data_IF_023124033098
#
_entry.id   IF_023124033098
#
_cell.length_a   1.000
_cell.length_b   1.000
_cell.length_c   1.000
_cell.angle_alpha   90.00
_cell.angle_beta   90.00
_cell.angle_gamma   90.00
#
_symmetry.space_group_name_H-M   'P 1'
#
loop_
_entity.id
_entity.type
_entity.pdbx_description
1 polymer ?
#
# COMPACT_ATOMS: atom_id res chain seq x y z
N UNK A 1 -13.35 15.42 0.59
CA UNK A 1 -12.22 14.79 2.05
C UNK A 1 -11.98 13.72 1.63
N UNK A 2 -11.02 13.15 1.92
CA UNK A 2 -10.49 11.52 1.79
C UNK A 2 -9.72 11.33 3.21
N UNK A 3 -9.80 10.15 3.68
CA UNK A 3 -9.29 9.42 4.54
C UNK A 3 -7.84 9.16 4.05
N UNK A 4 -6.89 9.25 4.94
CA UNK A 4 -5.65 8.38 4.09
C UNK A 4 -5.26 6.87 5.09
N UNK A 5 -5.15 6.05 3.83
CA UNK A 5 -5.00 4.33 4.60
C UNK A 5 -3.98 4.50 5.33
N UNK A 6 -3.67 3.42 5.50
CA UNK A 6 -2.30 2.89 6.43
C UNK A 6 -1.43 4.13 7.44
N UNK A 7 -2.73 4.98 8.24
CA UNK A 7 -2.26 5.41 9.22
C UNK A 7 -3.13 5.51 10.38
N UNK A 8 -2.78 5.27 11.80
CA UNK A 8 -3.53 5.50 12.92
C UNK A 8 -4.15 4.42 12.78
N UNK A 9 -5.36 4.01 12.91
CA UNK A 9 -6.43 3.25 13.29
C UNK A 9 -7.13 2.67 11.71
N UNK A 10 -6.43 2.78 10.58
CA UNK A 10 -7.08 2.93 9.39
C UNK A 10 -6.11 2.23 8.29
N UNK A 11 -6.90 0.66 8.28
CA UNK A 11 -5.21 -0.29 7.21
C UNK A 11 -5.49 -0.19 6.24
N UNK A 12 -4.14 -0.52 5.78
CA UNK A 12 -3.65 -0.80 3.75
C UNK A 12 -5.21 -1.49 3.27
N UNK A 13 -4.40 -1.52 1.73
CA UNK A 13 -5.53 -2.60 1.14
C UNK A 13 -4.55 -3.54 0.60
N UNK A 14 -5.00 -4.61 1.25
CA UNK A 14 -3.53 -6.21 1.15
C UNK A 14 -3.93 -6.43 -0.68
N UNK A 15 -2.50 -7.17 -0.70
CA UNK A 15 -2.20 -7.51 -2.22
C UNK A 15 -2.19 -6.11 -2.80
N UNK A 16 -2.74 -5.10 -3.21
CA UNK A 16 -2.49 -4.06 -3.87
C UNK A 16 -1.41 -3.97 -4.81
N UNK A 17 -1.43 -4.36 -5.59
CA UNK A 17 0.29 -3.83 -7.00
C UNK A 17 0.62 -2.64 -7.14
N UNK A 18 -0.24 -2.19 -7.72
CA UNK A 18 -0.79 -0.48 -8.17
C UNK A 18 -1.32 0.39 -7.37
N UNK A 19 -0.57 1.80 -7.48
CA UNK A 19 -1.07 2.74 -6.95
C UNK A 19 -0.69 2.56 -5.48
N UNK A 20 0.34 1.44 -5.03
CA UNK A 20 0.22 1.29 -3.34
C UNK A 20 -0.02 2.64 -2.46
N UNK A 21 1.17 3.96 -2.63
CA UNK A 21 1.34 4.98 -2.00
C UNK A 21 -0.04 5.09 -1.77
N UNK A 22 -1.43 5.41 -2.67
CA UNK A 22 -2.64 6.14 -2.42
C UNK A 22 -3.10 5.08 -1.26
N UNK A 23 -3.33 4.06 -1.07
CA UNK A 23 -4.00 2.73 -0.49
C UNK A 23 -3.05 2.03 0.99
N UNK A 24 -2.04 2.80 1.19
CA UNK A 24 -1.07 2.48 2.11
C UNK A 24 -0.58 0.73 2.04
N UNK A 25 -0.69 0.58 0.82
CA UNK A 25 0.14 -1.18 0.80
C UNK A 25 1.46 -0.74 0.58
N UNK A 26 1.76 -1.80 1.42
CA UNK A 26 3.60 -2.11 1.54
C UNK A 26 4.07 -2.59 0.36
N UNK A 27 5.08 -2.22 0.01
CA UNK A 27 6.25 -3.29 -1.10
C UNK A 27 6.23 -5.16 -0.97
N UNK A 28 6.03 -5.82 -1.32
CA UNK A 28 6.41 -7.29 -0.90
C UNK A 28 8.03 -7.59 -0.81
N UNK A 29 8.61 -7.60 0.10
CA UNK A 29 9.81 -7.34 0.09
C UNK A 29 10.43 -8.42 -0.63
N UNK A 30 9.91 -9.62 -1.14
CA UNK A 30 10.11 -10.49 -2.03
C UNK A 30 10.21 -10.35 -3.55
N UNK A 31 9.54 -9.53 -4.04
CA UNK A 31 9.84 -9.14 -5.24
C UNK A 31 10.27 -7.66 -5.38
N UNK A 32 11.56 -7.72 -5.31
CA UNK A 32 12.66 -6.90 -6.04
C UNK A 32 11.81 -6.63 -7.28
N UNK A 33 11.58 -5.52 -7.63
CA UNK A 33 11.09 -5.12 -9.65
C UNK A 33 12.22 -5.88 -10.08
N UNK A 34 11.75 -6.59 -11.04
CA UNK A 34 12.15 -7.21 -12.40
C UNK A 34 12.16 -5.52 -12.80
N UNK A 35 13.89 -5.58 -12.88
CA UNK A 35 13.92 -3.96 -13.91
C UNK A 35 13.44 -4.23 -15.78
#
# INVERSE_FOLDING_TARGET
>A
YHIVRGTLDTDGVKNRQQARSKYGAKRPKGQAAAK
#
